data_IF_804866641832
#
_entry.id   IF_804866641832
#
_cell.length_a   1.000
_cell.length_b   1.000
_cell.length_c   1.000
_cell.angle_alpha   90.00
_cell.angle_beta   90.00
_cell.angle_gamma   90.00
#
_symmetry.space_group_name_H-M   'P 1'
#
loop_
_entity.id
_entity.type
_entity.pdbx_description
1 polymer ?
#
# COMPACT_ATOMS: atom_id res chain seq x y z
N UNK A 1 3.93 3.34 29.63
CA UNK A 1 4.90 3.74 30.61
C UNK A 1 4.13 4.62 32.21
N UNK A 2 3.85 5.55 32.06
CA UNK A 2 3.20 6.02 33.14
C UNK A 2 2.01 5.12 33.90
N UNK A 3 1.11 4.28 32.41
CA UNK A 3 -0.07 3.55 33.51
C UNK A 3 0.65 2.34 34.64
N UNK A 4 1.71 1.85 33.97
CA UNK A 4 2.36 0.51 34.19
C UNK A 4 3.23 0.84 35.72
N UNK A 5 3.53 2.25 35.60
CA UNK A 5 4.04 2.76 37.17
C UNK A 5 2.71 2.92 38.24
N UNK A 6 1.70 3.10 37.86
CA UNK A 6 0.92 2.95 39.29
C UNK A 6 0.51 1.34 39.32
N UNK A 7 0.45 0.72 38.24
CA UNK A 7 0.41 -0.77 38.91
C UNK A 7 0.88 -1.50 39.79
N UNK A 8 2.57 -0.79 39.13
CA UNK A 8 3.65 -1.46 40.72
C UNK A 8 3.46 -0.72 41.90
N UNK A 9 3.25 0.13 42.19
CA UNK A 9 2.57 0.73 43.34
C UNK A 9 0.62 0.37 44.04
N UNK A 10 0.39 -0.30 42.86
CA UNK A 10 -0.87 -1.05 43.81
C UNK A 10 -0.42 -1.76 44.19
N UNK A 11 0.57 -2.98 43.60
CA UNK A 11 0.97 -3.93 43.79
C UNK A 11 1.75 -4.09 45.20
N UNK A 12 3.09 -3.36 45.25
CA UNK A 12 3.93 -3.29 46.11
C UNK A 12 3.26 -2.89 47.61
N UNK A 13 1.90 -2.50 47.33
CA UNK A 13 1.22 -1.89 48.81
C UNK A 13 0.82 -3.04 49.62
N UNK A 14 0.77 -4.47 48.94
CA UNK A 14 0.32 -5.09 50.14
C UNK A 14 1.33 -6.64 50.47
N UNK A 15 2.93 -6.10 50.36
CA UNK A 15 3.82 -7.78 50.64
C UNK A 15 4.18 -8.05 51.70
N UNK A 16 3.44 -8.10 52.90
CA UNK A 16 3.84 -9.29 54.05
C UNK A 16 2.94 -9.69 54.85
N UNK A 17 2.18 -10.45 54.11
CA UNK A 17 1.27 -12.10 54.55
C UNK A 17 1.39 -12.97 53.56
N UNK A 18 2.37 -13.72 53.84
CA UNK A 18 2.36 -15.52 53.05
C UNK A 18 2.13 -15.50 51.66
N UNK A 19 2.84 -16.22 51.12
CA UNK A 19 3.20 -16.85 49.79
C UNK A 19 1.49 -17.10 49.01
N UNK A 20 0.69 -16.90 48.91
CA UNK A 20 -0.64 -17.27 48.75
C UNK A 20 -0.37 -16.48 47.68
N UNK A 21 -0.43 -17.69 45.98
CA UNK A 21 -0.24 -16.83 44.59
C UNK A 21 -1.31 -15.62 44.09
N UNK A 22 -0.50 -14.88 43.82
CA UNK A 22 -1.11 -13.82 43.67
C UNK A 22 -2.01 -13.58 42.30
N UNK A 23 -2.95 -13.67 42.25
CA UNK A 23 -4.34 -14.53 41.24
C UNK A 23 -5.00 -12.66 40.98
N UNK A 24 -5.08 -12.59 39.74
CA UNK A 24 -5.66 -11.15 39.27
C UNK A 24 -7.13 -11.60 39.19
N UNK A 25 -8.73 -10.99 39.66
CA UNK A 25 -9.72 -11.39 39.64
C UNK A 25 -9.84 -10.69 38.06
N UNK A 26 -11.11 -11.04 37.70
CA UNK A 26 -11.50 -10.71 36.40
C UNK A 26 -12.35 -9.09 36.31
N UNK A 27 -12.77 -8.49 37.72
CA UNK A 27 -12.91 -7.22 37.83
C UNK A 27 -11.96 -6.69 37.80
N UNK A 28 -10.93 -6.57 38.47
CA UNK A 28 -9.33 -6.01 38.40
C UNK A 28 -9.04 -6.05 36.56
N UNK A 29 -8.99 -7.20 36.39
CA UNK A 29 -8.68 -7.04 34.57
C UNK A 29 -9.56 -6.15 33.84
N UNK A 30 -11.23 -6.23 33.81
CA UNK A 30 -11.51 -5.54 33.18
C UNK A 30 -10.96 -4.08 33.45
N UNK A 31 -11.32 -3.48 34.45
CA UNK A 31 -10.54 -2.14 35.23
C UNK A 31 -9.15 -1.84 34.23
N UNK A 32 -8.20 -2.85 34.49
CA UNK A 32 -6.96 -2.50 33.40
C UNK A 32 -7.27 -2.60 32.51
N UNK A 33 -7.94 -3.27 31.71
CA UNK A 33 -8.08 -3.51 30.36
C UNK A 33 -8.84 -1.96 29.85
N UNK A 34 -9.82 -1.64 30.86
CA UNK A 34 -10.32 -0.03 30.12
C UNK A 34 -9.37 1.18 30.36
N UNK A 35 -8.13 0.41 30.82
CA UNK A 35 -6.97 1.78 30.86
C UNK A 35 -6.01 1.45 29.74
N UNK A 36 -6.11 0.61 29.51
CA UNK A 36 -4.47 -0.03 28.74
C UNK A 36 -5.56 -0.02 26.79
N UNK A 37 -6.44 -0.01 26.60
CA UNK A 37 -6.80 -0.58 25.87
C UNK A 37 -8.23 0.42 25.87
N UNK A 38 -8.62 1.99 25.92
CA UNK A 38 -9.41 2.14 25.97
C UNK A 38 -10.45 2.42 24.59
N UNK A 39 -9.59 2.46 23.67
CA UNK A 39 -10.71 1.93 22.27
C UNK A 39 -11.84 0.78 22.36
N UNK A 40 -11.17 -0.21 23.24
CA UNK A 40 -12.30 -1.14 23.45
C UNK A 40 -13.63 -0.52 24.14
N UNK A 41 -13.85 0.04 25.00
CA UNK A 41 -14.49 0.76 25.96
C UNK A 41 -15.85 0.30 25.61
N UNK A 42 -15.70 0.87 24.97
CA UNK A 42 -17.72 0.39 24.42
C UNK A 42 -18.20 -0.81 24.21
N UNK A 43 -17.01 -2.14 24.14
CA UNK A 43 -17.16 -3.15 23.72
C UNK A 43 -16.82 -3.86 25.30
N UNK A 44 -17.30 -3.90 26.55
CA UNK A 44 -16.44 -4.67 27.24
C UNK A 44 -16.59 -6.16 27.67
N UNK A 45 -17.26 -6.74 26.13
CA UNK A 45 -17.27 -8.43 26.16
C UNK A 45 -15.99 -8.60 25.74
N UNK A 46 -14.86 -7.79 24.96
CA UNK A 46 -13.84 -8.15 24.41
C UNK A 46 -12.95 -8.30 25.52
N UNK A 47 -12.80 -7.75 26.85
CA UNK A 47 -11.75 -7.91 27.88
C UNK A 47 -12.33 -9.20 28.12
N UNK A 48 -13.76 -9.75 28.49
CA UNK A 48 -13.66 -10.91 29.35
C UNK A 48 -13.49 -12.01 27.77
N UNK A 49 -13.44 -12.34 26.85
CA UNK A 49 -13.11 -13.31 25.76
C UNK A 49 -11.55 -13.00 25.94
N UNK A 50 -10.74 -11.97 26.01
CA UNK A 50 -9.37 -11.73 25.87
C UNK A 50 -8.92 -13.38 27.83
N UNK A 51 -10.00 -12.58 28.60
CA UNK A 51 -9.77 -13.25 29.84
C UNK A 51 -9.88 -15.21 29.81
N UNK A 52 -11.14 -14.94 28.95
CA UNK A 52 -11.26 -16.33 29.08
C UNK A 52 -10.72 -17.42 28.20
N UNK A 53 -10.20 -16.19 26.84
CA UNK A 53 -9.22 -17.20 25.81
C UNK A 53 -7.79 -17.58 26.89
N UNK A 54 -7.57 -16.91 28.04
CA UNK A 54 -6.12 -17.45 28.35
C UNK A 54 -6.27 -18.09 29.97
N UNK A 55 -7.64 -18.25 30.33
CA UNK A 55 -7.87 -18.75 31.32
C UNK A 55 -7.99 -20.34 31.24
N UNK A 56 -7.29 -20.98 32.01
CA UNK A 56 -7.38 -22.33 31.83
C UNK A 56 -8.87 -22.92 32.93
N UNK A 57 -9.79 -22.26 32.18
CA UNK A 57 -10.95 -22.19 33.34
C UNK A 57 -11.48 -23.44 33.97
N UNK A 58 -10.70 -24.78 34.05
CA UNK A 58 -11.35 -25.73 34.76
C UNK A 58 -10.52 -26.10 36.07
N UNK A 59 -9.22 -25.31 36.08
CA UNK A 59 -8.06 -25.60 37.04
C UNK A 59 -8.51 -24.45 38.07
N UNK A 60 -8.28 -23.28 37.76
CA UNK A 60 -8.55 -22.36 38.34
C UNK A 60 -9.59 -22.11 39.35
N UNK A 61 -10.56 -22.06 38.87
CA UNK A 61 -11.95 -21.90 39.32
C UNK A 61 -12.19 -22.86 40.50
N UNK A 62 -11.85 -24.09 41.02
CA UNK A 62 -11.94 -25.00 41.89
C UNK A 62 -11.22 -24.68 43.06
N UNK A 63 -9.75 -23.97 43.27
CA UNK A 63 -8.71 -23.44 43.80
C UNK A 63 -9.52 -22.54 44.81
N UNK A 64 -10.29 -21.40 44.11
CA UNK A 64 -10.36 -19.91 44.54
C UNK A 64 -11.78 -20.21 44.48
N UNK A 65 -12.91 -20.68 45.46
CA UNK A 65 -14.04 -20.36 45.64
C UNK A 65 -14.95 -19.95 44.26
N UNK A 66 -14.89 -20.22 43.18
CA UNK A 66 -15.79 -20.35 42.04
C UNK A 66 -15.59 -18.88 41.36
N UNK A 67 -14.73 -17.83 41.55
CA UNK A 67 -14.30 -16.74 41.03
C UNK A 67 -13.29 -16.62 39.85
N UNK A 68 -13.59 -16.89 38.57
CA UNK A 68 -12.30 -17.09 37.81
C UNK A 68 -11.21 -15.92 37.53
N UNK A 69 -10.23 -16.54 38.01
CA UNK A 69 -8.88 -15.29 38.12
C UNK A 69 -7.63 -15.82 37.46
N UNK A 70 -6.74 -14.99 37.43
CA UNK A 70 -5.72 -15.42 36.27
C UNK A 70 -4.38 -15.65 37.36
N UNK A 71 -3.13 -17.08 37.22
CA UNK A 71 -2.24 -17.07 37.72
C UNK A 71 -1.75 -15.95 36.88
N UNK A 72 -0.05 -15.92 37.38
CA UNK A 72 0.97 -14.86 36.69
C UNK A 72 1.18 -15.37 35.50
N UNK A 73 1.70 -16.86 35.35
CA UNK A 73 2.14 -16.89 33.74
C UNK A 73 0.70 -16.70 33.00
N UNK A 74 -0.54 -17.08 32.82
CA UNK A 74 -1.44 -16.74 32.44
C UNK A 74 -1.84 -15.22 32.05
N UNK A 75 -1.59 -14.55 32.94
CA UNK A 75 -1.72 -12.92 32.69
C UNK A 75 -0.53 -12.42 31.77
N UNK A 76 1.11 -12.98 31.57
CA UNK A 76 1.84 -12.93 30.86
C UNK A 76 1.57 -12.98 29.62
N UNK A 77 0.68 -14.00 29.35
CA UNK A 77 0.19 -14.80 28.36
C UNK A 77 -0.48 -13.92 27.43
N UNK A 78 -2.09 -13.46 28.57
CA UNK A 78 -2.81 -12.38 28.28
C UNK A 78 -2.06 -11.14 27.70
N UNK A 79 -1.27 -10.73 28.35
CA UNK A 79 -0.22 -9.48 27.80
C UNK A 79 0.29 -9.21 26.39
N UNK A 80 0.09 -10.60 25.78
CA UNK A 80 1.24 -11.44 24.47
C UNK A 80 -0.46 -10.71 23.59
N UNK A 81 -1.49 -11.05 24.07
CA UNK A 81 -2.64 -11.03 23.44
C UNK A 81 -3.40 -10.00 23.15
N UNK A 82 -3.09 -8.69 24.19
CA UNK A 82 -3.93 -7.70 24.15
C UNK A 82 -3.28 -6.78 23.06
N UNK A 83 -2.35 -6.79 22.69
CA UNK A 83 -1.71 -5.90 20.72
C UNK A 83 -3.02 -6.83 19.67
N UNK A 84 -4.08 -7.73 20.31
CA UNK A 84 -4.62 -8.54 19.43
C UNK A 84 -5.36 -7.45 18.89
N UNK A 85 -5.80 -7.23 17.46
CA UNK A 85 -7.09 -6.50 16.66
C UNK A 85 -8.26 -7.60 16.64
N UNK A 86 -9.19 -7.19 17.50
CA UNK A 86 -10.53 -8.29 17.63
C UNK A 86 -11.31 -7.56 16.58
N UNK A 87 -11.76 -8.48 15.44
CA UNK A 87 -12.48 -7.84 13.98
C UNK A 87 -13.37 -8.40 14.69
N UNK A 88 -14.43 -7.83 15.21
CA UNK A 88 -16.17 -8.24 15.22
C UNK A 88 -16.60 -8.57 13.60
N UNK A 89 -16.31 -9.91 13.04
CA UNK A 89 -17.34 -9.91 11.76
C UNK A 89 -19.06 -10.19 12.34
N UNK A 90 -19.45 -8.98 12.34
CA UNK A 90 -21.32 -8.95 12.44
C UNK A 90 -21.57 -9.74 11.10
N UNK A 91 -21.62 -10.98 11.32
CA UNK A 91 -22.72 -11.69 10.29
C UNK A 91 -23.60 -10.81 10.62
N UNK A 92 -23.96 -10.03 9.51
CA UNK A 92 -25.73 -9.70 8.82
C UNK A 92 -26.56 -10.91 9.26
N UNK A 93 -26.78 -11.71 10.48
CA UNK A 93 -27.99 -12.27 10.37
C UNK A 93 -29.22 -11.74 9.17
N UNK A 94 -29.63 -12.09 8.26
CA UNK A 94 -31.10 -11.52 7.66
C UNK A 94 -32.11 -10.92 8.43
N UNK A 95 -31.83 -10.13 9.50
CA UNK A 95 -32.86 -9.79 10.28
C UNK A 95 -33.12 -7.99 9.06
N UNK A 96 -34.46 -8.89 8.61
CA UNK A 96 -35.36 -7.98 7.74
C UNK A 96 -35.76 -6.88 8.96
N UNK A 97 -34.76 -5.90 8.64
CA UNK A 97 -35.20 -4.63 9.16
C UNK A 97 -36.37 -3.90 8.60
N UNK A 98 -37.86 -4.42 8.79
CA UNK A 98 -39.00 -4.02 8.31
C UNK A 98 -39.18 -2.57 8.12
N UNK A 99 -37.88 -2.07 7.56
CA UNK A 99 -38.36 -0.32 7.35
C UNK A 99 -39.73 -0.02 6.76
N UNK A 100 -41.16 0.36 7.17
CA UNK A 100 -42.44 0.31 6.26
C UNK A 100 -42.08 1.67 6.08
N UNK A 101 -41.02 2.04 4.76
CA UNK A 101 -41.27 2.91 4.00
C UNK A 101 -42.23 2.72 3.06
N UNK A 102 -42.98 3.37 2.80
CA UNK A 102 -44.27 3.18 1.57
C UNK A 102 -43.57 3.54 -0.20
N UNK A 103 -43.10 1.82 -0.47
CA UNK A 103 -42.58 1.60 -1.37
C UNK A 103 -43.03 1.60 -2.70
N UNK A 104 -42.83 2.86 -3.21
CA UNK A 104 -43.10 3.26 -4.42
C UNK A 104 -43.09 1.92 -5.65
N UNK A 105 -43.71 2.22 -6.81
CA UNK A 105 -43.39 1.00 -7.95
C UNK A 105 -41.83 0.68 -8.11
N UNK A 106 -41.04 2.04 -8.34
CA UNK A 106 -39.71 2.31 -8.13
C UNK A 106 -38.81 1.45 -7.43
N UNK A 107 -39.44 1.26 -6.06
CA UNK A 107 -38.49 0.85 -5.10
C UNK A 107 -38.26 -0.59 -4.83
N UNK A 108 -39.76 -1.33 -5.46
CA UNK A 108 -40.14 -2.56 -5.89
C UNK A 108 -38.97 -3.13 -7.00
N UNK A 109 -38.79 -2.66 -8.46
CA UNK A 109 -38.44 -2.76 -9.38
C UNK A 109 -36.42 -2.82 -8.56
N UNK A 110 -35.89 -1.86 -8.44
CA UNK A 110 -34.56 -1.56 -7.53
C UNK A 110 -34.64 -2.70 -6.61
N UNK A 111 -35.18 -3.27 -5.91
CA UNK A 111 -35.35 -4.04 -4.56
C UNK A 111 -35.16 -5.69 -5.50
N UNK A 112 -35.57 -5.91 -7.04
CA UNK A 112 -35.58 -6.90 -7.92
C UNK A 112 -34.05 -6.95 -8.39
N UNK A 113 -33.64 -5.51 -9.14
CA UNK A 113 -32.48 -5.17 -9.43
C UNK A 113 -31.62 -5.86 -8.45
N UNK A 114 -31.45 -5.34 -7.16
CA UNK A 114 -30.35 -5.42 -6.67
C UNK A 114 -30.21 -7.46 -6.16
N UNK A 115 -31.71 -7.65 -5.84
CA UNK A 115 -31.44 -9.16 -5.57
C UNK A 115 -30.89 -9.94 -6.81
N UNK A 116 -31.29 -9.58 -8.08
CA UNK A 116 -30.47 -9.91 -9.44
C UNK A 116 -28.98 -9.40 -9.18
N UNK A 117 -28.38 -8.58 -8.87
CA UNK A 117 -27.18 -7.81 -8.73
C UNK A 117 -26.33 -8.70 -7.49
N UNK A 118 -27.19 -8.68 -6.59
CA UNK A 118 -26.49 -9.92 -5.60
C UNK A 118 -26.23 -11.47 -5.77
N UNK A 119 -27.19 -11.68 -6.80
CA UNK A 119 -27.26 -13.29 -7.46
C UNK A 119 -25.65 -13.21 -8.38
N UNK A 120 -25.94 -12.10 -9.26
CA UNK A 120 -25.11 -12.31 -10.31
C UNK A 120 -23.55 -11.79 -9.76
N UNK A 121 -23.71 -11.50 -9.14
CA UNK A 121 -21.92 -10.78 -8.01
C UNK A 121 -21.44 -11.79 -6.95
N UNK A 122 -22.43 -12.21 -6.24
CA UNK A 122 -22.16 -13.43 -4.79
C UNK A 122 -21.70 -14.60 -5.33
N UNK A 123 -23.07 -14.94 -5.90
CA UNK A 123 -23.06 -16.76 -6.24
C UNK A 123 -22.69 -17.18 -7.74
N UNK A 124 -22.10 -16.19 -8.62
CA UNK A 124 -21.60 -16.72 -9.79
C UNK A 124 -20.06 -16.67 -9.96
N UNK A 125 -19.62 -17.21 -10.35
CA UNK A 125 -18.24 -16.57 -10.61
C UNK A 125 -17.76 -15.17 -11.60
N UNK A 126 -18.46 -14.74 -11.21
CA UNK A 126 -18.60 -13.09 -11.99
C UNK A 126 -17.41 -12.34 -11.93
N UNK A 127 -16.85 -12.69 -10.87
CA UNK A 127 -15.78 -12.01 -10.97
C UNK A 127 -14.55 -12.55 -12.05
N UNK A 128 -14.11 -14.27 -11.97
CA UNK A 128 -13.61 -14.19 -12.75
C UNK A 128 -13.98 -13.97 -14.39
N UNK A 129 -15.44 -14.38 -14.91
CA UNK A 129 -15.50 -14.07 -16.12
C UNK A 129 -15.52 -12.64 -16.56
N UNK A 130 -15.84 -12.02 -15.72
CA UNK A 130 -15.48 -10.04 -15.65
C UNK A 130 -13.66 -10.06 -16.33
N UNK A 131 -12.92 -10.82 -15.37
CA UNK A 131 -11.47 -10.78 -15.29
C UNK A 131 -11.15 -11.14 -16.82
N UNK A 132 -11.37 -12.25 -16.83
CA UNK A 132 -11.42 -13.47 -18.07
C UNK A 132 -11.68 -12.09 -19.14
N UNK A 133 -12.67 -12.12 -19.46
CA UNK A 133 -13.20 -10.99 -20.65
C UNK A 133 -12.33 -9.83 -20.66
N UNK A 134 -11.84 -8.79 -19.94
CA UNK A 134 -11.05 -7.82 -19.84
C UNK A 134 -9.72 -8.31 -20.31
N UNK A 135 -9.30 -9.48 -19.53
CA UNK A 135 -7.96 -9.90 -19.97
C UNK A 135 -7.66 -10.06 -21.35
N UNK A 136 -9.02 -10.72 -22.13
CA UNK A 136 -9.02 -10.99 -23.44
C UNK A 136 -8.96 -9.57 -23.98
N UNK A 137 -10.06 -8.54 -24.00
CA UNK A 137 -9.86 -7.31 -24.39
C UNK A 137 -8.39 -6.38 -24.47
N UNK A 138 -7.80 -6.80 -23.49
CA UNK A 138 -6.32 -6.48 -22.89
C UNK A 138 -5.78 -6.81 -23.88
N UNK A 139 -5.44 -7.82 -24.15
CA UNK A 139 -4.10 -8.52 -24.61
C UNK A 139 -4.91 -7.99 -26.41
N UNK A 140 -5.71 -7.98 -26.49
CA UNK A 140 -6.03 -7.59 -28.07
C UNK A 140 -6.17 -6.18 -28.16
N UNK A 141 -6.22 -5.22 -27.24
CA UNK A 141 -5.80 -3.77 -27.64
C UNK A 141 -4.44 -3.55 -27.08
N UNK A 142 -3.32 -4.54 -27.06
CA UNK A 142 -2.48 -4.76 -26.72
C UNK A 142 -0.94 -5.01 -28.22
N UNK A 143 -2.10 -5.99 -28.58
CA UNK A 143 -1.99 -6.39 -30.08
C UNK A 143 -2.62 -5.50 -31.14
N UNK A 144 -3.18 -4.63 -31.07
CA UNK A 144 -3.70 -3.50 -32.23
C UNK A 144 -2.85 -2.20 -31.75
N UNK A 145 -2.44 -1.73 -30.60
CA UNK A 145 -1.58 -0.71 -30.57
C UNK A 145 -0.24 -1.26 -30.85
N UNK A 146 0.64 -2.39 -30.93
CA UNK A 146 1.64 -3.03 -31.36
C UNK A 146 1.46 -2.70 -33.15
N UNK A 147 0.75 -2.69 -33.63
CA UNK A 147 0.38 -2.65 -35.11
C UNK A 147 0.00 -1.24 -35.74
N UNK A 148 0.67 -0.24 -34.83
CA UNK A 148 0.29 1.04 -35.14
C UNK A 148 0.38 1.32 -36.70
N UNK A 149 0.69 0.69 -37.53
CA UNK A 149 0.92 0.96 -39.07
C UNK A 149 -0.40 0.48 -39.99
N UNK A 150 -0.75 -0.17 -39.37
CA UNK A 150 -2.02 -0.82 -40.10
C UNK A 150 -3.84 -0.98 -39.45
N UNK A 151 -3.92 -0.39 -38.23
CA UNK A 151 -4.72 -0.15 -37.39
C UNK A 151 -5.35 1.07 -37.31
N UNK A 152 -6.88 1.29 -37.83
CA UNK A 152 -7.68 2.06 -37.75
C UNK A 152 -7.36 3.10 -36.25
N UNK A 153 -6.67 3.72 -35.70
CA UNK A 153 -6.63 4.97 -34.40
C UNK A 153 -8.31 4.59 -33.87
N UNK A 154 -9.62 4.95 -35.03
CA UNK A 154 -11.02 4.59 -34.47
C UNK A 154 -11.47 3.07 -34.11
N UNK A 155 -10.90 1.84 -34.61
CA UNK A 155 -11.07 0.87 -34.09
C UNK A 155 -10.55 0.85 -32.47
N UNK A 156 -9.88 1.41 -32.59
CA UNK A 156 -8.80 0.91 -31.00
C UNK A 156 -9.11 1.84 -29.80
N UNK A 157 -10.12 3.19 -30.69
CA UNK A 157 -10.55 4.09 -29.60
C UNK A 157 -11.88 3.13 -29.10
N UNK A 158 -12.73 2.57 -29.85
CA UNK A 158 -14.13 2.03 -29.80
C UNK A 158 -13.65 0.72 -28.89
N UNK A 159 -12.52 0.01 -29.49
CA UNK A 159 -12.36 -1.19 -28.87
C UNK A 159 -11.98 -0.56 -27.14
N UNK A 160 -11.20 0.60 -26.53
CA UNK A 160 -10.95 1.11 -25.24
C UNK A 160 -12.08 1.10 -24.47
N UNK A 161 -12.82 2.28 -25.26
CA UNK A 161 -14.28 2.80 -24.94
C UNK A 161 -15.01 1.74 -24.04
N UNK A 162 -14.99 0.46 -25.08
CA UNK A 162 -15.76 -0.68 -24.76
C UNK A 162 -15.57 -1.33 -23.35
N UNK A 163 -14.34 -1.51 -23.47
CA UNK A 163 -13.69 -1.81 -22.01
C UNK A 163 -14.03 -1.08 -20.67
N UNK A 164 -13.75 0.33 -20.68
CA UNK A 164 -14.16 1.22 -19.97
C UNK A 164 -15.29 1.63 -19.34
N UNK A 165 -16.35 1.25 -20.10
CA UNK A 165 -18.00 0.87 -20.23
C UNK A 165 -18.31 -0.35 -19.40
N UNK A 166 -17.80 -1.49 -20.14
CA UNK A 166 -18.07 -2.58 -19.79
C UNK A 166 -17.37 -3.00 -17.75
N UNK A 167 -16.09 -2.20 -17.94
CA UNK A 167 -15.70 -2.29 -16.56
C UNK A 167 -16.15 -1.27 -15.79
N UNK A 168 -16.54 -0.08 -15.97
CA UNK A 168 -17.59 0.76 -15.21
C UNK A 168 -19.18 0.40 -14.60
N UNK A 169 -19.52 -0.46 -15.67
CA UNK A 169 -20.77 -1.21 -15.30
C UNK A 169 -20.72 -2.23 -14.53
N UNK A 170 -19.55 -3.19 -14.37
CA UNK A 170 -19.33 -4.19 -13.49
C UNK A 170 -18.80 -3.85 -12.20
N UNK A 171 -18.26 -2.43 -12.28
CA UNK A 171 -17.73 -1.94 -10.93
C UNK A 171 -19.36 -1.53 -10.28
N UNK A 172 -20.29 -0.60 -11.09
CA UNK A 172 -21.37 -0.34 -10.26
C UNK A 172 -21.99 -1.25 -10.27
N UNK A 173 -22.23 -2.43 -10.64
CA UNK A 173 -22.93 -3.60 -10.08
C UNK A 173 -22.61 -4.07 -9.13
N UNK A 174 -21.23 -4.21 -8.45
CA UNK A 174 -20.58 -4.90 -7.22
C UNK A 174 -20.71 -3.77 -6.40
N UNK A 175 -20.66 -2.47 -6.63
CA UNK A 175 -21.25 -1.76 -5.35
C UNK A 175 -22.34 -2.03 -5.18
N UNK A 176 -23.47 -1.65 -6.16
CA UNK A 176 -25.11 -1.78 -5.88
C UNK A 176 -25.64 -3.51 -5.51
N UNK A 177 -24.55 -4.64 -5.28
CA UNK A 177 -24.55 -5.98 -5.00
C UNK A 177 -23.78 -5.85 -3.15
N UNK A 178 -22.79 -5.42 -3.12
CA UNK A 178 -22.44 -5.41 -1.83
C UNK A 178 -22.31 -4.30 -1.08
N UNK A 179 -22.67 -3.32 -1.44
CA UNK A 179 -23.36 -2.12 -0.39
C UNK A 179 -21.91 -1.56 0.24
N UNK A 180 -22.45 -0.84 1.76
CA UNK A 180 -21.15 -0.47 2.77
C UNK A 180 -20.15 -2.19 2.48
N UNK A 181 -20.38 -3.03 2.32
CA UNK A 181 -19.40 -4.30 2.46
C UNK A 181 -17.87 -3.97 1.59
N UNK A 182 -18.65 -3.22 -0.19
CA UNK A 182 -17.44 -3.10 -0.95
C UNK A 182 -16.42 -1.80 -0.38
N UNK A 183 -17.21 -1.23 0.39
CA UNK A 183 -16.03 0.01 1.06
C UNK A 183 -14.98 -0.54 1.85
N UNK A 184 -15.91 -1.76 2.68
CA UNK A 184 -14.73 -2.22 3.46
C UNK A 184 -12.78 -2.87 3.12
N UNK A 185 -13.03 -3.34 1.74
CA UNK A 185 -12.10 -3.83 1.64
C UNK A 185 -11.10 -2.87 0.60
N UNK A 186 -9.65 -2.92 0.96
CA UNK A 186 -8.82 -2.20 -0.24
C UNK A 186 -8.94 -2.16 -1.06
N UNK A 187 -9.22 -3.58 -1.59
CA UNK A 187 -8.78 -3.95 -3.28
C UNK A 187 -9.48 -3.38 -4.00
N UNK A 188 -11.45 -3.47 -3.51
CA UNK A 188 -12.23 -2.83 -4.14
C UNK A 188 -12.51 -1.30 -3.78
N UNK A 189 -11.80 -0.71 -2.99
CA UNK A 189 -11.31 0.69 -3.25
C UNK A 189 -10.58 1.09 -4.50
N UNK A 190 -9.33 0.53 -4.48
CA UNK A 190 -8.17 0.70 -5.61
C UNK A 190 -9.14 0.63 -7.23
N UNK A 191 -10.14 -0.51 -6.76
CA UNK A 191 -10.75 -1.08 -8.45
C UNK A 191 -11.55 -0.01 -8.72
N UNK A 192 -12.07 0.96 -7.50
CA UNK A 192 -13.15 2.03 -7.58
C UNK A 192 -12.57 3.09 -8.43
N UNK A 193 -11.17 3.86 -7.45
CA UNK A 193 -10.83 4.53 -7.73
C UNK A 193 -9.95 4.20 -9.64
N UNK A 194 -9.41 3.58 -9.91
CA UNK A 194 -9.00 3.24 -11.26
C UNK A 194 -10.53 3.21 -11.88
N UNK A 195 -11.47 2.95 -11.58
CA UNK A 195 -12.80 3.67 -12.20
C UNK A 195 -13.18 4.89 -12.60
N UNK A 196 -12.92 5.40 -11.18
CA UNK A 196 -13.05 6.84 -11.35
C UNK A 196 -11.88 7.52 -12.58
N UNK A 197 -10.58 7.49 -12.36
CA UNK A 197 -9.05 7.41 -13.14
C UNK A 197 -9.79 7.02 -15.20
N UNK A 198 -10.48 6.25 -15.00
CA UNK A 198 -11.01 5.60 -16.78
C UNK A 198 -11.75 6.13 -16.96
N UNK A 199 -13.38 6.64 -16.05
CA UNK A 199 -13.79 7.62 -16.74
C UNK A 199 -13.44 9.00 -16.49
N UNK A 200 -12.78 9.40 -16.39
CA UNK A 200 -12.24 11.16 -15.74
C UNK A 200 -11.66 11.06 -16.96
N UNK A 201 -10.83 10.46 -17.36
CA UNK A 201 -10.35 10.54 -18.73
C UNK A 201 -10.64 10.27 -20.16
N UNK A 202 -11.71 9.71 -20.20
CA UNK A 202 -12.33 9.06 -21.16
C UNK A 202 -13.55 10.41 -21.20
N UNK A 203 -13.93 11.09 -20.24
CA UNK A 203 -14.54 12.44 -19.93
C UNK A 203 -13.55 13.54 -21.03
N UNK A 204 -12.47 13.75 -20.69
CA UNK A 204 -11.56 14.75 -20.83
C UNK A 204 -11.60 14.54 -22.50
N UNK A 205 -11.62 13.74 -23.03
CA UNK A 205 -11.37 13.17 -24.71
C UNK A 205 -12.23 13.52 -25.16
N UNK A 206 -13.86 12.89 -24.79
CA UNK A 206 -15.33 13.09 -25.14
C UNK A 206 -15.59 15.22 -25.15
N UNK A 207 -15.35 15.51 -23.99
CA UNK A 207 -15.96 16.79 -23.38
C UNK A 207 -14.71 17.60 -24.22
N UNK A 208 -13.54 17.55 -24.50
CA UNK A 208 -12.71 18.46 -24.38
C UNK A 208 -12.55 18.83 -26.54
N UNK A 209 -13.48 19.09 -27.16
CA UNK A 209 -13.66 19.32 -28.90
C UNK A 209 -12.22 20.03 -29.19
N UNK A 210 -12.13 20.58 -28.66
CA UNK A 210 -11.06 22.10 -28.76
C UNK A 210 -9.47 21.16 -28.37
N UNK A 211 -9.06 20.22 -27.99
CA UNK A 211 -7.66 19.51 -27.27
C UNK A 211 -7.02 19.49 -28.73
N UNK A 212 -5.94 20.18 -28.81
CA UNK A 212 -4.83 19.48 -29.49
C UNK A 212 -4.61 17.99 -30.29
N UNK A 213 -3.96 17.67 -31.11
CA UNK A 213 -3.63 15.79 -31.30
C UNK A 213 -2.58 15.32 -30.24
N UNK A 214 -1.74 16.18 -30.14
CA UNK A 214 -0.81 15.84 -28.94
C UNK A 214 -1.06 15.21 -27.78
N UNK A 215 -2.34 16.53 -27.06
CA UNK A 215 -2.73 16.32 -25.75
C UNK A 215 -3.68 14.72 -25.71
N UNK A 216 -4.44 14.67 -26.90
CA UNK A 216 -5.42 13.63 -27.06
C UNK A 216 -4.33 12.12 -27.10
N UNK A 217 -3.06 12.20 -27.86
CA UNK A 217 -2.34 10.66 -28.11
C UNK A 217 -1.62 10.55 -26.68
N UNK A 218 -1.40 11.88 -25.67
CA UNK A 218 -0.79 11.67 -24.62
C UNK A 218 -2.18 11.13 -23.83
N UNK A 219 -3.54 11.41 -23.74
CA UNK A 219 -4.77 10.89 -22.66
C UNK A 219 -4.95 9.54 -23.08
N UNK A 220 -4.80 9.17 -24.65
CA UNK A 220 -5.11 7.67 -24.75
C UNK A 220 -4.09 6.64 -24.45
N UNK A 221 -2.73 7.39 -24.71
CA UNK A 221 -1.87 6.71 -24.17
C UNK A 221 -1.67 6.03 -22.25
N UNK A 222 -2.33 7.18 -21.67
CA UNK A 222 -2.69 7.09 -20.43
C UNK A 222 -3.64 6.45 -20.00
N UNK A 223 -4.68 6.28 -20.60
CA UNK A 223 -5.65 5.38 -20.72
C UNK A 223 -5.51 3.91 -20.78
N UNK A 224 -4.91 3.48 -21.68
CA UNK A 224 -4.33 2.37 -22.12
C UNK A 224 -3.22 1.86 -20.99
N UNK A 225 -2.56 3.25 -20.37
CA UNK A 225 -1.50 2.26 -19.45
C UNK A 225 -2.34 1.87 -18.32
N UNK A 226 -3.40 2.74 -17.65
CA UNK A 226 -4.43 2.61 -16.56
C UNK A 226 -5.26 1.12 -17.23
N UNK A 227 -5.17 0.97 -18.26
CA UNK A 227 -6.48 -0.77 -18.70
C UNK A 227 -5.05 -1.93 -18.37
N UNK A 228 -3.79 -1.49 -19.18
CA UNK A 228 -2.99 -2.47 -19.03
C UNK A 228 -2.22 -2.89 -17.53
N UNK A 229 -2.63 -1.96 -16.73
CA UNK A 229 -2.32 -1.82 -14.68
C UNK A 229 -3.15 -2.89 -14.10
N UNK A 230 -4.19 -2.80 -15.13
CA UNK A 230 -5.56 -3.18 -14.38
C UNK A 230 -5.48 -4.87 -14.65
N UNK A 231 -4.95 -5.04 -15.74
CA UNK A 231 -4.79 -6.70 -16.31
C UNK A 231 -3.69 -6.78 -15.37
N UNK A 232 -2.56 -6.49 -14.80
CA UNK A 232 -1.71 -6.86 -13.93
C UNK A 232 -2.23 -7.44 -12.50
N UNK A 233 -3.38 -6.47 -12.51
CA UNK A 233 -4.51 -7.38 -11.00
C UNK A 233 -5.24 -8.78 -11.07
N UNK A 234 -5.13 -9.37 -12.47
CA UNK A 234 -5.06 -10.65 -13.32
C UNK A 234 -3.93 -11.94 -12.29
N UNK A 235 -3.11 -11.59 -11.94
CA UNK A 235 -2.04 -11.46 -11.50
C UNK A 235 -2.61 -12.35 -9.90
N UNK A 236 -3.32 -11.36 -9.42
CA UNK A 236 -3.79 -11.89 -7.60
C UNK A 236 -4.81 -13.10 -8.04
N UNK A 237 -5.25 -13.69 -8.79
CA UNK A 237 -5.82 -15.10 -9.20
C UNK A 237 -4.98 -16.37 -8.50
N UNK A 238 -3.64 -16.28 -9.24
CA UNK A 238 -2.34 -17.47 -8.53
C UNK A 238 -2.66 -16.99 -6.89
N UNK A 239 -2.67 -18.44 -6.50
CA UNK A 239 -2.85 -19.02 -4.42
C UNK A 239 -1.40 -18.04 -4.22
N UNK A 240 -0.23 -19.10 -5.80
CA UNK A 240 1.15 -18.18 -4.74
C UNK A 240 1.45 -16.89 -4.89
N UNK A 241 0.78 -16.07 -5.80
CA UNK A 241 1.27 -15.13 -6.06
C UNK A 241 0.41 -13.97 -5.35
N UNK A 242 -0.88 -14.53 -4.58
CA UNK A 242 -1.32 -13.97 -3.09
C UNK A 242 -0.86 -13.91 -2.31
N UNK A 243 -0.08 -15.14 -2.23
CA UNK A 243 0.97 -15.53 -0.68
C UNK A 243 1.65 -14.40 -0.74
N UNK A 244 2.58 -14.02 -1.63
CA UNK A 244 4.04 -13.22 -2.27
C UNK A 244 3.30 -11.71 -1.93
N UNK A 245 2.42 -11.37 -2.32
CA UNK A 245 1.74 -10.39 -2.34
C UNK A 245 1.82 -9.88 -0.90
N UNK A 246 0.92 -11.37 -0.06
CA UNK A 246 1.05 -10.60 1.46
C UNK A 246 1.73 -10.90 2.45
N UNK A 247 3.16 -11.72 2.04
CA UNK A 247 4.64 -11.43 2.31
C UNK A 247 4.96 -9.56 2.10
N UNK A 248 4.71 -9.13 0.80
CA UNK A 248 5.09 -8.23 0.79
C UNK A 248 4.35 -6.95 1.58
N UNK A 249 3.40 -7.12 1.48
CA UNK A 249 2.38 -6.24 2.49
C UNK A 249 3.14 -6.13 3.88
N UNK A 250 3.40 -7.29 4.81
CA UNK A 250 3.88 -7.40 6.00
C UNK A 250 5.41 -6.74 5.79
N UNK A 251 6.33 -7.15 4.96
CA UNK A 251 7.53 -6.43 5.01
C UNK A 251 7.58 -4.84 4.65
N UNK A 252 6.49 -4.52 3.97
CA UNK A 252 6.42 -2.92 3.17
C UNK A 252 6.80 -1.57 4.56
N UNK A 253 5.64 -1.83 5.27
CA UNK A 253 6.32 -1.13 6.47
C UNK A 253 7.64 -1.20 7.39
N UNK A 254 8.31 -2.15 7.42
CA UNK A 254 9.74 -2.24 7.92
C UNK A 254 10.62 -1.65 6.50
N UNK A 255 10.36 -2.51 5.40
CA UNK A 255 11.40 -1.49 4.41
C UNK A 255 10.60 -0.27 4.17
N UNK A 256 9.31 0.60 4.45
CA UNK A 256 9.31 1.82 4.74
C UNK A 256 10.42 2.55 5.42
N UNK A 257 10.82 2.35 6.76
CA UNK A 257 11.29 2.82 8.12
C UNK A 257 13.18 2.42 7.35
N UNK A 258 13.69 1.49 6.25
CA UNK A 258 14.95 1.31 6.17
C UNK A 258 14.99 2.36 4.50
N UNK A 259 14.10 2.43 3.76
CA UNK A 259 14.01 3.68 2.75
C UNK A 259 13.80 4.80 3.35
N UNK A 260 13.06 5.68 4.66
CA UNK A 260 13.73 6.92 4.96
C UNK A 260 14.97 7.44 5.43
N UNK A 261 15.40 5.50 5.91
CA UNK A 261 17.08 6.10 6.21
C UNK A 261 17.85 6.26 5.20
N UNK A 262 17.56 5.31 4.27
CA UNK A 262 18.61 5.30 2.79
C UNK A 262 18.22 6.86 1.97
N UNK A 263 17.08 7.45 2.17
CA UNK A 263 16.47 8.74 1.87
C UNK A 263 17.11 9.67 2.35
N UNK A 264 17.09 9.50 3.72
CA UNK A 264 18.37 10.39 4.92
C UNK A 264 19.52 10.67 4.58
N UNK A 265 20.18 9.64 4.58
CA UNK A 265 21.86 9.75 3.74
C UNK A 265 21.79 10.03 2.23
N UNK A 266 20.74 9.74 1.20
CA UNK A 266 20.89 10.62 -0.19
C UNK A 266 21.19 11.77 -0.37
N UNK A 267 19.54 12.53 0.62
CA UNK A 267 19.78 13.43 0.99
C UNK A 267 20.64 14.62 1.49
N UNK A 268 21.35 13.94 1.96
CA UNK A 268 22.96 14.25 3.18
C UNK A 268 23.65 14.72 1.73
N UNK A 269 23.98 13.78 0.75
CA UNK A 269 24.78 13.65 -0.22
C UNK A 269 24.16 14.64 -1.61
N UNK A 270 22.70 14.60 -1.91
CA UNK A 270 22.73 15.98 -2.69
C UNK A 270 22.48 17.15 -2.22
N UNK A 271 22.10 17.53 -0.87
CA UNK A 271 23.10 18.82 -0.06
C UNK A 271 24.55 19.13 -0.69
N UNK A 272 25.13 18.08 -0.20
CA UNK A 272 27.19 18.32 -0.18
C UNK A 272 27.06 18.51 -1.53
N UNK A 273 26.97 17.54 -2.66
CA UNK A 273 26.93 17.64 -4.03
C UNK A 273 26.51 18.92 -4.43
N UNK A 274 25.33 19.16 -4.47
CA UNK A 274 24.54 20.39 -5.11
C UNK A 274 25.71 21.79 -4.90
N UNK A 275 25.99 21.78 -3.26
CA UNK A 275 27.13 23.16 -2.56
C UNK A 275 28.25 23.07 -3.24
N UNK A 276 28.80 21.84 -3.82
CA UNK A 276 30.38 21.91 -4.09
C UNK A 276 30.61 21.73 -5.84
N UNK A 277 29.44 21.63 -6.47
CA UNK A 277 29.22 21.29 -8.23
C UNK A 277 28.67 21.84 -8.69
N UNK A 278 27.57 23.09 -7.83
CA UNK A 278 26.91 24.22 -8.10
C UNK A 278 26.85 24.68 -9.89
N UNK A 279 26.23 24.61 -10.62
CA UNK A 279 26.39 24.74 -11.98
C UNK A 279 27.30 24.41 -12.63
N UNK A 280 28.15 23.63 -12.43
CA UNK A 280 29.53 23.20 -12.87
C UNK A 280 29.13 22.32 -14.26
N UNK A 281 28.34 21.72 -14.52
CA UNK A 281 27.46 21.03 -15.33
C UNK A 281 27.10 22.29 -16.49
N UNK A 282 25.92 22.90 -16.31
CA UNK A 282 25.56 23.54 -16.73
C UNK A 282 26.03 24.72 -18.19
N UNK A 283 26.03 24.11 -19.45
CA UNK A 283 26.29 25.23 -20.16
C UNK A 283 27.78 25.11 -20.74
N UNK A 284 28.61 24.16 -19.90
CA UNK A 284 30.25 23.74 -20.01
C UNK A 284 30.27 23.30 -21.40
N UNK A 285 31.01 24.01 -22.71
CA UNK A 285 31.51 23.44 -23.99
C UNK A 285 32.31 22.46 -24.00
N UNK A 286 33.11 22.16 -22.72
CA UNK A 286 34.08 20.86 -22.64
C UNK A 286 32.98 18.98 -22.85
N UNK A 287 32.18 19.73 -22.04
CA UNK A 287 31.44 18.79 -21.90
C UNK A 287 30.74 18.25 -23.30
N UNK A 288 31.01 18.47 -24.54
CA UNK A 288 30.04 18.73 -25.66
C UNK A 288 31.04 17.18 -26.56
N UNK A 289 32.31 16.95 -25.91
CA UNK A 289 32.67 16.04 -26.89
C UNK A 289 33.40 14.81 -25.36
N UNK A 290 32.39 15.03 -24.57
CA UNK A 290 32.69 13.58 -23.34
C UNK A 290 31.19 12.84 -23.50
N UNK A 291 31.72 11.26 -23.23
CA UNK A 291 30.18 10.36 -23.35
C UNK A 291 29.46 10.97 -22.65
N UNK A 292 29.12 11.54 -21.80
CA UNK A 292 28.24 12.24 -20.89
C UNK A 292 27.27 13.28 -21.89
N UNK A 293 27.63 14.14 -22.59
CA UNK A 293 26.86 14.27 -24.01
C UNK A 293 25.95 13.07 -24.78
N UNK A 294 26.66 12.47 -25.33
CA UNK A 294 26.31 11.34 -26.12
C UNK A 294 25.16 10.27 -25.72
N UNK A 295 25.29 10.43 -24.59
CA UNK A 295 24.40 9.94 -23.36
C UNK A 295 22.95 11.25 -23.58
N UNK A 296 23.19 12.02 -23.73
CA UNK A 296 22.00 13.14 -23.92
C UNK A 296 21.82 13.01 -21.97
N UNK A 297 22.81 12.95 -21.37
CA UNK A 297 22.89 13.49 -19.81
C UNK A 297 22.58 14.76 -19.29
N UNK A 298 22.57 15.71 -20.13
CA UNK A 298 22.74 17.10 -19.99
C UNK A 298 21.52 17.93 -18.74
N UNK A 299 20.31 17.19 -18.82
CA UNK A 299 19.38 17.16 -17.92
C UNK A 299 20.11 17.00 -16.59
N UNK A 300 20.48 16.09 -16.27
CA UNK A 300 21.21 15.77 -14.96
C UNK A 300 22.64 16.27 -14.54
N UNK A 301 22.22 17.46 -13.70
CA UNK A 301 23.19 18.22 -12.73
C UNK A 301 23.17 18.49 -11.88
N UNK A 302 23.49 19.64 -11.30
CA UNK A 302 23.85 19.75 -9.97
C UNK A 302 23.24 21.40 -9.73
N UNK A 303 22.15 21.72 -10.57
CA UNK A 303 21.72 22.86 -10.43
C UNK A 303 20.58 23.13 -9.74
N UNK A 304 19.57 22.19 -9.47
CA UNK A 304 18.57 21.70 -8.75
C UNK A 304 18.26 20.86 -8.15
N UNK A 305 17.75 19.96 -6.62
CA UNK A 305 17.58 19.38 -5.77
C UNK A 305 17.30 17.91 -6.23
N UNK A 306 16.37 18.03 -7.44
CA UNK A 306 15.83 17.21 -8.43
C UNK A 306 16.90 16.79 -9.28
N UNK A 307 17.16 17.65 -9.94
CA UNK A 307 17.94 16.83 -10.80
C UNK A 307 19.34 16.48 -10.65
N UNK A 308 20.06 17.02 -9.13
CA UNK A 308 21.12 16.34 -8.39
C UNK A 308 20.46 14.68 -7.51
N UNK A 309 19.92 15.17 -7.24
CA UNK A 309 18.82 13.72 -7.12
C UNK A 309 18.71 12.57 -7.45
N UNK A 310 18.41 12.74 -9.09
CA UNK A 310 18.93 11.85 -10.13
C UNK A 310 20.08 11.79 -10.46
N UNK A 311 20.72 12.18 -10.56
CA UNK A 311 22.46 12.13 -10.95
C UNK A 311 22.66 11.27 -9.94
N UNK A 312 22.34 11.25 -8.63
CA UNK A 312 23.22 10.41 -8.09
C UNK A 312 22.15 9.01 -7.96
N UNK A 313 20.79 9.30 -8.13
CA UNK A 313 19.94 7.76 -8.03
C UNK A 313 20.35 7.06 -9.40
N UNK A 314 20.71 7.54 -10.72
CA UNK A 314 21.58 7.32 -12.01
C UNK A 314 22.78 6.58 -11.02
N UNK A 315 23.79 7.19 -10.81
CA UNK A 315 24.71 6.52 -10.14
C UNK A 315 24.99 5.71 -9.30
N UNK A 316 23.70 5.19 -8.96
CA UNK A 316 23.35 4.17 -7.50
C UNK A 316 22.94 2.71 -8.65
N UNK A 317 22.00 2.92 -9.62
CA UNK A 317 22.26 1.88 -10.99
C UNK A 317 23.24 1.43 -11.60
N UNK A 318 24.69 1.90 -11.55
CA UNK A 318 25.72 1.33 -11.59
C UNK A 318 26.37 1.60 -12.58
N UNK A 319 26.00 1.17 -13.96
CA UNK A 319 26.84 1.20 -15.14
C UNK A 319 27.40 2.16 -15.64
N UNK A 320 26.86 3.20 -15.70
CA UNK A 320 27.63 4.84 -16.25
C UNK A 320 27.97 5.81 -14.87
N UNK A 321 28.52 5.00 -14.25
CA UNK A 321 28.77 5.71 -12.89
C UNK A 321 29.93 6.69 -13.13
N UNK A 322 31.57 6.03 -13.74
CA UNK A 322 32.57 6.47 -14.39
C UNK A 322 32.37 7.76 -15.11
N UNK A 323 30.92 7.91 -16.04
CA UNK A 323 30.59 8.92 -16.45
C UNK A 323 30.72 10.07 -15.65
N UNK A 324 30.04 10.09 -15.42
CA UNK A 324 29.51 11.15 -14.48
C UNK A 324 30.59 11.71 -13.34
N UNK A 325 31.83 11.00 -12.91
CA UNK A 325 33.09 11.37 -12.61
C UNK A 325 33.51 12.52 -13.22
N UNK A 326 33.89 11.76 -14.63
CA UNK A 326 34.80 12.34 -15.30
C UNK A 326 34.12 13.78 -16.18
N UNK A 327 32.95 13.43 -16.52
CA UNK A 327 32.08 15.02 -16.47
C UNK A 327 31.95 16.09 -15.96
N UNK A 328 32.32 15.74 -14.41
CA UNK A 328 32.27 16.80 -13.30
C UNK A 328 33.85 17.08 -13.24
N UNK A 329 34.53 16.56 -13.42
CA UNK A 329 35.85 16.68 -12.91
C UNK A 329 36.25 17.67 -13.99
N UNK A 330 35.98 17.41 -15.13
CA UNK A 330 36.56 18.12 -16.55
C UNK A 330 35.51 19.31 -16.64
N UNK A 331 34.50 19.30 -15.81
CA UNK A 331 33.49 20.70 -15.53
C UNK A 331 33.99 21.03 -14.87
N UNK A 332 34.68 20.57 -13.63
CA UNK A 332 35.40 21.57 -11.97
C UNK A 332 36.77 21.93 -11.89
N UNK A 333 37.42 21.52 -13.58
CA UNK A 333 38.85 21.19 -14.01
C UNK A 333 39.76 21.19 -13.09
N UNK A 334 39.34 20.23 -11.83
CA UNK A 334 39.90 19.18 -11.08
C UNK A 334 39.38 17.84 -10.82
N UNK A 335 39.90 17.06 -10.91
CA UNK A 335 40.07 15.49 -10.74
C UNK A 335 39.55 15.42 -9.13
N UNK A 336 40.03 16.04 -7.84
CA UNK A 336 39.84 15.57 -6.69
C UNK A 336 39.21 15.58 -6.11
N UNK A 337 38.72 16.66 -5.84
CA UNK A 337 36.89 16.95 -5.35
C UNK A 337 35.91 15.91 -5.83
N UNK A 338 35.68 15.97 -7.18
CA UNK A 338 34.54 14.66 -7.42
C UNK A 338 34.88 13.39 -7.26
N UNK A 339 36.13 13.20 -7.45
CA UNK A 339 36.65 11.71 -7.30
C UNK A 339 36.54 11.67 -5.66
N UNK A 340 37.14 12.42 -4.86
CA UNK A 340 36.82 11.84 -3.47
C UNK A 340 35.06 11.93 -3.39
N UNK A 341 34.47 12.84 -3.72
CA UNK A 341 32.84 13.09 -3.22
C UNK A 341 32.58 11.64 -3.96
N UNK A 342 32.70 11.43 -5.32
CA UNK A 342 31.73 9.96 -5.56
C UNK A 342 32.37 8.52 -5.13
N UNK A 343 33.51 8.50 -4.34
CA UNK A 343 34.15 7.54 -4.18
C UNK A 343 33.67 7.44 -2.84
N UNK A 344 33.25 8.36 -2.10
CA UNK A 344 32.75 8.46 -0.49
C UNK A 344 30.90 8.28 -0.83
N UNK A 345 30.20 8.42 -1.91
CA UNK A 345 29.12 8.08 -2.37
C UNK A 345 29.21 6.85 -2.54
N UNK A 346 30.13 6.38 -3.26
CA UNK A 346 29.88 4.24 -3.58
C UNK A 346 29.85 3.65 -2.85
N UNK A 347 30.87 4.23 -1.58
CA UNK A 347 31.19 3.15 0.04
C UNK A 347 29.98 3.21 0.32
N UNK A 348 29.84 4.61 0.58
CA UNK A 348 28.50 4.37 1.37
C UNK A 348 27.01 4.51 1.23
N UNK A 349 26.61 4.62 0.58
CA UNK A 349 25.72 4.37 -0.50
C UNK A 349 25.04 2.81 -1.39
N UNK A 350 26.33 2.68 -2.04
CA UNK A 350 26.05 1.54 -2.95
C UNK A 350 27.12 0.32 -2.35
N UNK A 351 28.12 0.86 -1.32
CA UNK A 351 28.91 -0.83 -1.20
C UNK A 351 28.11 -0.90 0.58
N UNK A 352 27.62 0.22 1.38
CA UNK A 352 27.14 -0.58 2.92
C UNK A 352 25.66 0.00 2.36
N UNK A 353 24.65 1.34 2.46
CA UNK A 353 23.31 1.45 2.62
C UNK A 353 22.39 0.15 1.53
N UNK A 354 23.31 -0.12 0.35
CA UNK A 354 22.12 -0.70 -1.12
C UNK A 354 22.00 -2.51 -0.01
N UNK A 355 23.43 -2.85 0.14
CA UNK A 355 23.66 -4.28 0.87
C UNK A 355 23.02 -4.21 2.02
N UNK A 356 22.59 -3.20 2.74
CA UNK A 356 21.78 -3.31 4.00
C UNK A 356 20.60 -3.66 3.97
N UNK A 357 20.04 -2.89 2.71
CA UNK A 357 18.70 -2.72 1.99
C UNK A 357 18.38 -4.09 1.58
N UNK A 358 19.37 -4.89 1.08
CA UNK A 358 19.11 -6.55 0.35
C UNK A 358 19.08 -6.82 1.27
N UNK A 359 20.55 -7.20 2.41
CA UNK A 359 20.04 -7.81 3.35
C UNK A 359 18.71 -8.08 4.05
N UNK A 360 17.80 -6.88 4.64
CA UNK A 360 16.38 -6.64 5.14
C UNK A 360 15.54 -7.36 4.48
N UNK A 361 15.66 -6.86 2.78
CA UNK A 361 14.65 -7.85 2.40
C UNK A 361 14.63 -9.31 2.48
N UNK A 362 16.01 -10.00 2.06
CA UNK A 362 16.25 -11.43 2.27
C UNK A 362 15.50 -11.68 3.86
N UNK A 363 16.12 -11.36 4.62
CA UNK A 363 15.74 -11.74 5.94
C UNK A 363 14.10 -11.62 6.56
N UNK A 364 13.63 -10.74 5.60
CA UNK A 364 11.93 -10.64 5.91
C UNK A 364 11.07 -11.13 5.04
#
# INVERSE_FOLDING_TARGET
RKGLRRLSSVIEGNSSQSSSSMCIPLSSWRKMMSIVRPDLKNNPWIYDLIFAASSNTIKTAEQFGGDPALNYDEFCECCHSVNLKVKKTVEESHGRTKSFIPVSAVSKSLMRLRAFLKWLVLDTNFEYILQFVLSVVSVSAIICNSDKTKVSDDIIRVLEGSVAMLFTVAVMASIAARGRKFWVKMSNQVTFAVMISMLSLYATIEFWDEVTYDQLDSALSMLYLVVVLRSILFIRFHPEVTSTIYSIRLILPMLLRVFVVFLSVMYAFVMVGGSLFENSLLGNSDLKKTAYHDFHYDDLNFSSFWSTFLLLYQCLLGPNFPVFIEAVADAHGSWTAPLIYFCVYYVVVVVFVQNVVVAFILEA
#
